data_IF_101117243365
#
_entry.id   IF_101117243365
#
_cell.length_a   1.000
_cell.length_b   1.000
_cell.length_c   1.000
_cell.angle_alpha   90.00
_cell.angle_beta   90.00
_cell.angle_gamma   90.00
#
_symmetry.space_group_name_H-M   'P 1'
#
loop_
_entity.id
_entity.type
_entity.pdbx_description
1 polymer ?
#
# COMPACT_ATOMS: atom_id res chain seq x y z
N UNK A 1 -3.98 5.17 9.52
CA UNK A 1 -3.49 5.72 10.32
C UNK A 1 -3.72 7.04 10.24
N UNK A 2 -3.78 8.21 11.11
CA UNK A 2 -5.15 9.41 11.32
C UNK A 2 -4.34 10.93 10.18
N UNK A 3 -4.64 11.11 9.54
CA UNK A 3 -4.33 11.88 8.57
C UNK A 3 -5.16 13.08 9.78
N UNK A 4 -4.20 14.18 10.08
CA UNK A 4 -4.58 15.53 10.65
C UNK A 4 -4.97 16.37 9.42
N UNK A 5 -6.29 16.29 9.53
CA UNK A 5 -6.92 17.21 8.38
C UNK A 5 -7.35 18.62 9.47
N UNK A 6 -6.56 19.64 8.85
CA UNK A 6 -6.52 21.16 9.03
C UNK A 6 -8.09 21.63 9.23
N UNK A 7 -8.42 22.54 10.25
CA UNK A 7 -9.38 23.29 10.08
C UNK A 7 -10.26 24.04 9.54
N UNK A 8 -10.62 24.16 8.76
CA UNK A 8 -11.48 25.04 8.18
C UNK A 8 -11.79 25.58 6.12
N UNK A 9 -12.64 24.78 5.78
CA UNK A 9 -12.81 25.08 4.22
C UNK A 9 -13.54 24.36 3.63
N UNK A 10 -14.77 24.68 3.14
CA UNK A 10 -15.70 24.43 2.07
C UNK A 10 -14.76 23.90 0.29
N UNK A 11 -13.46 23.52 0.72
CA UNK A 11 -12.61 23.60 -0.17
C UNK A 11 -13.26 21.86 -0.47
N UNK A 12 -13.58 21.46 -2.15
CA UNK A 12 -13.39 20.10 -2.48
C UNK A 12 -11.89 19.46 -2.71
N UNK A 13 -11.91 18.68 -1.95
CA UNK A 13 -10.47 18.03 -2.00
C UNK A 13 -10.16 17.48 -3.55
N UNK A 14 -9.11 17.86 -4.19
CA UNK A 14 -9.06 17.59 -5.89
C UNK A 14 -8.45 16.40 -5.68
N UNK A 15 -9.92 15.29 -5.50
CA UNK A 15 -9.03 13.72 -6.35
C UNK A 15 -8.41 13.77 -7.38
N UNK A 16 -7.11 13.00 -7.04
CA UNK A 16 -6.39 13.18 -8.14
C UNK A 16 -6.14 12.10 -8.69
N UNK A 17 -5.93 11.95 -10.43
CA UNK A 17 -6.24 10.87 -11.29
C UNK A 17 -4.52 9.72 -11.05
N UNK A 18 -3.78 10.78 -10.34
CA UNK A 18 -2.57 10.49 -9.69
C UNK A 18 -2.24 10.05 -8.19
N UNK A 19 -2.41 8.65 -8.11
CA UNK A 19 -2.48 7.90 -7.09
C UNK A 19 -1.14 7.62 -5.68
N UNK A 20 -0.80 7.91 -4.88
CA UNK A 20 0.55 7.27 -4.04
C UNK A 20 0.12 6.14 -3.70
N UNK A 21 0.71 4.61 -3.70
CA UNK A 21 0.37 3.79 -3.44
C UNK A 21 1.54 3.44 -2.24
N UNK A 22 1.32 3.47 -0.51
CA UNK A 22 2.58 2.85 0.27
C UNK A 22 1.98 2.06 1.54
N UNK A 23 2.15 1.18 1.82
CA UNK A 23 1.62 0.08 3.21
C UNK A 23 2.80 0.47 3.82
N UNK A 24 3.34 2.00 4.31
CA UNK A 24 3.95 2.27 5.67
C UNK A 24 2.87 3.64 6.27
N UNK A 25 3.32 3.08 7.73
CA UNK A 25 2.42 4.59 8.45
C UNK A 25 3.01 5.71 8.38
N UNK A 26 3.91 5.95 7.71
CA UNK A 26 4.37 7.25 7.52
C UNK A 26 5.76 7.67 8.69
N UNK A 27 5.74 7.04 9.95
CA UNK A 27 5.87 7.08 11.47
C UNK A 27 7.91 6.68 10.92
N UNK A 28 8.69 7.05 10.90
CA UNK A 28 10.37 6.74 10.45
C UNK A 28 10.62 6.39 12.22
N UNK A 29 10.05 5.46 12.89
CA UNK A 29 10.87 5.02 13.47
C UNK A 29 11.18 3.85 14.28
N UNK A 30 11.85 3.48 12.93
CA UNK A 30 13.16 1.95 13.13
C UNK A 30 13.67 2.32 12.03
N UNK A 31 14.61 1.59 11.83
CA UNK A 31 15.68 1.12 10.28
C UNK A 31 15.93 -0.59 10.80
N UNK A 32 16.47 -0.96 9.75
CA UNK A 32 16.37 -2.33 9.43
C UNK A 32 18.00 -2.45 9.26
N UNK A 33 18.83 -3.43 10.14
CA UNK A 33 19.94 -3.35 9.69
C UNK A 33 20.70 -4.63 9.58
N UNK A 34 21.97 -4.92 9.74
CA UNK A 34 22.75 -7.12 8.91
C UNK A 34 21.68 -6.69 7.53
N UNK A 35 21.53 -5.97 6.97
CA UNK A 35 21.24 -6.63 5.03
C UNK A 35 23.02 -6.58 4.77
N UNK A 36 23.49 -7.46 3.82
CA UNK A 36 24.63 -7.66 3.22
C UNK A 36 24.27 -7.19 1.65
N UNK A 37 25.20 -7.49 1.15
CA UNK A 37 25.70 -6.94 -0.07
C UNK A 37 25.01 -8.23 -1.28
N UNK A 38 23.82 -7.96 -2.21
CA UNK A 38 23.15 -8.96 -2.96
C UNK A 38 21.80 -9.24 -2.33
N UNK A 39 21.54 -8.87 -1.12
CA UNK A 39 20.12 -8.94 -0.75
C UNK A 39 19.43 -8.02 -1.34
N UNK A 40 17.77 -8.52 -1.54
CA UNK A 40 16.75 -7.96 -2.52
C UNK A 40 15.99 -7.29 -1.41
N UNK A 41 15.37 -6.14 -1.10
CA UNK A 41 14.35 -5.93 -0.34
C UNK A 41 13.01 -4.92 -1.38
N UNK A 42 11.92 -5.52 -1.23
CA UNK A 42 11.06 -4.66 -2.19
C UNK A 42 9.41 -5.16 -1.83
N UNK A 43 8.19 -4.29 -2.31
CA UNK A 43 7.18 -4.37 -1.94
C UNK A 43 6.40 -4.59 -3.46
N UNK A 44 5.28 -5.31 -2.87
CA UNK A 44 4.24 -5.38 -3.98
C UNK A 44 3.04 -4.73 -3.79
N UNK A 45 2.77 -4.45 -4.72
CA UNK A 45 1.79 -2.94 -4.74
C UNK A 45 0.62 -3.42 -5.77
N UNK A 46 -0.53 -3.48 -5.19
CA UNK A 46 -1.77 -3.65 -5.61
C UNK A 46 -2.53 -2.61 -6.49
N UNK A 47 -2.81 -2.68 -7.82
CA UNK A 47 -3.13 -1.48 -8.34
C UNK A 47 -4.45 -1.01 -7.70
N UNK A 48 -4.82 0.47 -7.90
CA UNK A 48 -5.72 0.84 -7.12
C UNK A 48 -7.65 0.89 -8.04
N UNK A 49 -6.69 0.42 -9.42
CA UNK A 49 -7.76 0.66 -10.07
C UNK A 49 -6.96 0.72 -11.71
N UNK A 50 -7.64 0.35 -12.97
CA UNK A 50 -6.70 0.18 -13.97
C UNK A 50 -5.53 1.45 -14.26
N UNK A 51 -4.18 1.42 -13.97
CA UNK A 51 -2.98 2.38 -14.32
C UNK A 51 -1.89 2.31 -14.49
N UNK A 52 -1.32 3.30 -14.37
CA UNK A 52 0.10 3.08 -15.18
C UNK A 52 0.92 3.94 -14.15
N UNK A 53 2.20 3.13 -14.37
CA UNK A 53 3.12 3.03 -13.19
C UNK A 53 4.05 4.56 -13.88
N UNK A 54 4.10 5.48 -12.70
CA UNK A 54 5.44 6.98 -13.18
C UNK A 54 6.49 6.41 -12.30
N UNK A 55 5.99 6.05 -11.19
CA UNK A 55 7.65 6.36 -10.45
C UNK A 55 7.23 5.17 -9.35
N UNK A 56 8.67 5.27 -8.66
CA UNK A 56 8.81 4.16 -7.60
C UNK A 56 9.98 5.40 -6.71
N UNK A 57 9.56 5.57 -4.99
CA UNK A 57 10.33 6.01 -4.19
C UNK A 57 10.44 5.44 -3.12
N UNK A 58 11.99 5.23 -2.69
CA UNK A 58 12.56 4.65 -1.70
C UNK A 58 13.06 5.48 -0.57
N UNK A 59 12.90 5.10 0.61
CA UNK A 59 13.48 6.34 1.49
C UNK A 59 14.76 5.18 2.53
N UNK A 60 15.45 5.37 2.66
CA UNK A 60 16.66 4.91 2.96
C UNK A 60 16.95 5.92 4.86
N UNK A 61 17.28 5.43 5.84
CA UNK A 61 17.84 5.78 7.67
C UNK A 61 19.20 5.94 6.95
N UNK A 62 19.56 4.96 6.34
CA UNK A 62 21.26 5.19 5.88
C UNK A 62 21.72 4.49 4.51
N UNK A 63 21.96 5.91 4.09
CA UNK A 63 22.15 5.64 2.43
C UNK A 63 23.34 4.97 1.38
N UNK A 64 23.16 4.65 0.65
CA UNK A 64 24.55 4.12 0.35
C UNK A 64 24.46 3.29 -1.33
N UNK A 65 25.03 2.50 -1.67
CA UNK A 65 25.54 1.77 -3.36
C UNK A 65 24.25 0.76 -3.05
N UNK A 66 23.22 1.10 -4.39
CA UNK A 66 22.06 0.38 -4.46
C UNK A 66 21.44 0.04 -5.75
N UNK A 67 20.87 -1.02 -6.08
CA UNK A 67 20.13 -0.81 -7.38
C UNK A 67 18.62 -1.12 -7.94
N UNK A 68 17.88 -0.21 -8.27
CA UNK A 68 16.94 -0.20 -7.98
C UNK A 68 16.35 -0.45 -9.50
N UNK A 69 14.74 -1.21 -9.44
CA UNK A 69 13.96 -1.79 -10.31
C UNK A 69 12.26 -1.85 -9.93
N UNK A 70 11.68 -1.92 -11.18
CA UNK A 70 10.47 -2.57 -10.90
C UNK A 70 10.15 -3.46 -12.24
N UNK A 71 9.45 -4.44 -11.26
CA UNK A 71 8.89 -5.53 -12.25
C UNK A 71 7.45 -5.60 -12.18
N UNK A 72 7.00 -6.35 -13.18
CA UNK A 72 5.78 -7.05 -13.02
C UNK A 72 5.83 -8.70 -12.87
N UNK A 73 5.64 -9.50 -12.12
CA UNK A 73 5.34 -10.47 -10.82
C UNK A 73 4.94 -11.72 -12.52
N UNK A 74 4.74 -12.68 -12.29
CA UNK A 74 3.73 -13.17 -12.73
C UNK A 74 2.55 -13.34 -12.00
N UNK A 75 1.52 -13.56 -12.89
CA UNK A 75 0.06 -13.81 -12.80
C UNK A 75 -0.49 -15.12 -11.95
N UNK A 76 0.34 -15.94 -11.51
CA UNK A 76 0.52 -17.10 -10.83
C UNK A 76 1.02 -17.31 -9.46
N UNK A 77 1.77 -16.16 -8.97
CA UNK A 77 2.00 -16.21 -7.66
C UNK A 77 0.61 -15.21 -6.96
N UNK A 78 0.61 -16.23 -5.65
CA UNK A 78 0.03 -15.75 -4.90
C UNK A 78 0.52 -14.84 -3.65
N UNK A 79 0.88 -13.76 -3.78
CA UNK A 79 1.33 -13.01 -2.74
C UNK A 79 1.30 -12.94 -1.18
N UNK A 80 -0.17 -13.32 -0.59
CA UNK A 80 -1.04 -13.32 0.47
C UNK A 80 -0.27 -15.12 0.81
N UNK A 81 -0.18 -16.05 -0.01
CA UNK A 81 -0.11 -17.47 0.65
C UNK A 81 1.28 -18.31 0.44
N UNK A 82 2.14 -17.70 -0.98
CA UNK A 82 3.31 -18.12 -1.48
C UNK A 82 4.65 -17.78 -0.52
N UNK A 83 4.52 -16.68 0.35
CA UNK A 83 5.59 -16.53 0.99
C UNK A 83 5.90 -16.14 2.34
N UNK A 84 6.72 -17.73 2.87
CA UNK A 84 6.54 -17.74 4.62
C UNK A 84 7.51 -16.23 5.09
N UNK A 85 7.12 -15.99 6.28
CA UNK A 85 7.60 -14.73 6.93
C UNK A 85 9.24 -15.47 7.09
N UNK A 86 10.29 -14.50 7.17
CA UNK A 86 11.54 -14.85 7.27
C UNK A 86 12.54 -14.92 8.63
N UNK A 87 11.70 -14.67 9.54
CA UNK A 87 11.84 -15.08 10.64
C UNK A 87 11.33 -16.47 10.93
N UNK A 88 10.56 -17.22 10.41
CA UNK A 88 10.39 -18.98 10.75
C UNK A 88 10.17 -19.68 9.40
N UNK A 89 10.68 -19.05 8.53
CA UNK A 89 10.57 -19.91 6.74
C UNK A 89 11.27 -20.69 6.60
N UNK A 90 11.02 -21.57 6.11
CA UNK A 90 11.77 -22.63 5.35
C UNK A 90 12.10 -23.04 4.06
N UNK A 91 10.80 -22.79 3.89
CA UNK A 91 10.41 -22.81 1.70
C UNK A 91 9.99 -21.56 1.07
N UNK A 92 11.65 -20.52 0.53
CA UNK A 92 11.17 -19.51 -0.73
C UNK A 92 9.85 -19.30 -1.41
N UNK A 93 9.61 -18.57 -1.00
CA UNK A 93 8.49 -18.46 -2.43
C UNK A 93 9.15 -17.87 -3.83
N UNK A 94 8.50 -18.13 -4.65
CA UNK A 94 8.79 -17.72 -6.00
C UNK A 94 9.18 -16.23 -6.36
N UNK A 95 10.26 -15.96 -7.68
CA UNK A 95 10.59 -15.09 -7.70
C UNK A 95 9.70 -13.86 -8.19
N UNK A 96 9.56 -12.58 -7.32
CA UNK A 96 8.67 -11.63 -8.13
C UNK A 96 9.25 -11.03 -9.45
N UNK A 97 10.56 -11.09 -10.11
CA UNK A 97 10.81 -10.33 -11.13
C UNK A 97 10.20 -11.42 -12.81
N UNK A 98 9.19 -11.36 -12.87
CA UNK A 98 9.48 -11.83 -14.49
C UNK A 98 9.51 -11.14 -15.04
N UNK A 99 8.83 -9.88 -15.29
CA UNK A 99 9.18 -8.87 -16.62
C UNK A 99 9.36 -7.61 -15.85
N UNK A 100 10.51 -7.04 -16.49
CA UNK A 100 11.02 -5.80 -15.75
C UNK A 100 9.98 -4.36 -16.70
N UNK A 101 9.71 -4.14 -15.78
CA UNK A 101 8.75 -2.27 -15.81
C UNK A 101 9.59 -1.40 -16.02
N UNK A 102 10.82 -1.50 -15.25
CA UNK A 102 11.79 -0.53 -15.36
C UNK A 102 13.24 -1.05 -15.25
N UNK A 103 14.35 -1.30 -16.24
CA UNK A 103 15.68 -2.26 -15.85
C UNK A 103 16.33 -1.48 -14.47
N UNK A 104 17.25 -2.35 -13.87
CA UNK A 104 18.03 -2.26 -13.34
C UNK A 104 19.09 -0.66 -13.41
N UNK A 105 18.69 -0.22 -12.43
CA UNK A 105 19.33 0.96 -12.55
C UNK A 105 20.31 1.41 -10.69
N UNK A 106 21.84 0.97 -11.00
CA UNK A 106 23.04 1.57 -10.23
C UNK A 106 22.67 2.73 -9.73
N UNK A 107 22.41 3.25 -8.19
CA UNK A 107 22.34 4.27 -7.45
C UNK A 107 22.79 4.45 -6.21
N UNK A 108 23.61 5.85 -5.71
CA UNK A 108 23.73 5.97 -4.71
C UNK A 108 22.51 6.71 -4.15
N UNK A 109 22.00 6.03 -3.24
CA UNK A 109 20.73 6.30 -2.77
C UNK A 109 20.87 7.12 -1.35
N UNK A 110 20.74 8.35 -1.08
CA UNK A 110 20.72 9.26 0.02
C UNK A 110 20.14 8.94 1.54
N UNK A 111 20.64 9.62 1.96
CA UNK A 111 19.99 9.20 4.04
C UNK A 111 18.89 10.07 4.15
N UNK A 112 17.72 9.82 4.40
CA UNK A 112 16.59 10.88 5.14
C UNK A 112 16.09 11.36 4.20
N UNK A 113 15.98 11.45 2.71
CA UNK A 113 15.02 11.79 2.22
C UNK A 113 14.37 11.10 1.07
N UNK A 114 13.36 10.74 0.16
CA UNK A 114 12.98 9.82 -0.67
C UNK A 114 13.53 10.06 -1.45
N UNK A 115 14.16 8.77 -2.53
CA UNK A 115 14.98 8.98 -3.17
C UNK A 115 14.15 8.50 -4.66
N UNK A 116 14.02 8.85 -6.05
CA UNK A 116 12.66 8.97 -6.71
C UNK A 116 13.59 8.26 -7.89
N UNK A 117 12.71 6.85 -8.30
CA UNK A 117 13.30 6.18 -9.98
C UNK A 117 11.79 6.67 -10.34
N UNK A 118 12.23 7.74 -11.71
CA UNK A 118 11.36 7.89 -12.89
C UNK A 118 11.09 7.06 -13.27
N UNK A 119 10.36 6.18 -13.60
CA UNK A 119 9.45 5.09 -14.75
C UNK A 119 9.36 5.58 -16.32
N UNK A 120 9.84 5.95 -16.65
CA UNK A 120 10.12 7.31 -17.92
C UNK A 120 9.56 6.42 -18.94
N UNK A 121 9.32 4.83 -19.25
CA UNK A 121 8.77 4.52 -20.15
C UNK A 121 7.05 4.11 -19.88
N UNK A 122 6.82 4.49 -18.78
CA UNK A 122 5.03 4.74 -17.94
C UNK A 122 4.18 3.44 -18.58
N UNK A 123 4.75 2.34 -17.68
CA UNK A 123 4.43 1.03 -18.68
C UNK A 123 3.14 0.70 -17.51
N UNK A 124 1.84 0.33 -18.63
CA UNK A 124 0.73 0.29 -18.18
C UNK A 124 0.52 -1.40 -17.30
N UNK A 125 0.67 -1.02 -16.04
CA UNK A 125 0.17 -2.03 -15.07
C UNK A 125 -1.05 -2.43 -14.84
N UNK A 126 -2.56 -2.00 -15.74
CA UNK A 126 -3.83 -2.25 -15.09
C UNK A 126 -4.14 -2.57 -14.31
N UNK A 127 -4.62 -3.47 -13.89
CA UNK A 127 -5.52 -3.59 -12.57
C UNK A 127 -4.04 -5.21 -12.35
N UNK A 128 -2.82 -5.03 -12.39
CA UNK A 128 -2.08 -6.50 -11.84
C UNK A 128 -1.41 -5.64 -10.60
N UNK A 129 -0.68 -7.23 -10.22
CA UNK A 129 0.24 -6.86 -9.18
C UNK A 129 1.72 -6.13 -9.60
N UNK A 130 2.49 -5.07 -9.32
CA UNK A 130 3.57 -4.58 -9.51
C UNK A 130 4.60 -4.83 -8.66
N UNK A 131 5.76 -5.18 -8.58
CA UNK A 131 7.11 -4.96 -7.55
C UNK A 131 7.95 -3.87 -7.62
N UNK A 132 8.34 -2.93 -6.74
CA UNK A 132 9.30 -2.35 -6.48
C UNK A 132 10.16 -2.39 -5.68
N UNK A 133 11.19 -2.69 -6.05
CA UNK A 133 12.51 -3.13 -5.44
C UNK A 133 13.74 -2.10 -5.55
N UNK A 134 15.16 -2.77 -4.65
CA UNK A 134 16.39 -2.46 -4.32
C UNK A 134 17.22 -3.69 -3.91
N UNK A 135 18.31 -3.66 -5.21
CA UNK A 135 19.17 -4.91 -4.52
C UNK A 135 20.58 -3.90 -3.29
N UNK A 136 20.77 -4.36 -2.80
CA UNK A 136 21.82 -3.43 -1.78
C UNK A 136 23.30 -4.37 -2.37
N UNK A 137 24.06 -3.37 -3.44
CA UNK A 137 25.24 -2.89 -3.84
C UNK A 137 26.32 -2.85 -2.56
N UNK A 138 25.76 -2.68 -1.50
CA UNK A 138 26.86 -2.91 -0.38
C UNK A 138 26.44 -3.16 1.38
N UNK A 139 26.92 -3.31 1.65
CA UNK A 139 26.84 -4.08 3.17
C UNK A 139 26.43 -2.93 4.57
N UNK A 140 26.06 -1.59 4.40
CA UNK A 140 25.83 -0.63 5.16
C UNK A 140 24.51 0.03 4.91
N UNK A 141 23.62 0.46 3.75
CA UNK A 141 22.64 1.33 3.82
C UNK A 141 21.29 0.56 4.27
N UNK A 142 20.88 0.86 4.90
CA UNK A 142 19.48 0.68 6.01
C UNK A 142 18.00 1.27 5.56
N UNK A 143 17.24 0.52 5.06
CA UNK A 143 15.88 1.21 5.11
C UNK A 143 14.88 1.40 6.14
N UNK A 144 14.32 2.44 6.29
CA UNK A 144 13.05 3.09 7.29
C UNK A 144 12.23 1.55 6.96
N UNK A 145 11.88 1.12 8.19
CA UNK A 145 10.64 0.03 8.41
C UNK A 145 9.99 0.48 9.38
N UNK A 146 8.80 0.52 9.06
CA UNK A 146 7.50 -0.16 10.13
C UNK A 146 7.43 -1.66 10.57
N UNK A 147 8.33 -2.27 11.91
CA UNK A 147 8.24 -2.96 12.59
C UNK A 147 6.79 -3.62 13.20
N UNK A 148 6.99 -5.03 13.55
CA UNK A 148 5.80 -5.86 14.07
C UNK A 148 4.43 -5.29 13.56
N UNK A 149 4.16 -4.90 12.13
CA UNK A 149 3.23 -5.04 11.32
C UNK A 149 2.44 -6.70 11.60
N UNK A 150 1.05 -6.50 11.27
CA UNK A 150 0.20 -7.50 10.81
C UNK A 150 -0.17 -7.81 9.58
N UNK A 151 -0.26 -8.73 9.32
CA UNK A 151 -0.41 -9.53 7.56
C UNK A 151 -2.05 -8.40 7.04
N UNK A 152 -1.89 -8.54 5.60
CA UNK A 152 -0.83 -9.01 4.85
C UNK A 152 0.39 -7.81 4.59
N UNK A 153 1.69 -9.06 4.37
CA UNK A 153 3.34 -8.28 4.52
C UNK A 153 3.15 -8.45 3.18
N UNK A 154 3.11 -6.70 2.94
CA UNK A 154 3.46 -6.37 1.45
C UNK A 154 5.34 -6.60 0.81
N UNK A 155 6.08 -6.57 2.15
CA UNK A 155 7.51 -6.75 1.69
C UNK A 155 8.24 -8.01 1.87
N UNK A 156 8.35 -7.85 0.48
CA UNK A 156 9.88 -9.06 0.34
C UNK A 156 11.02 -9.17 1.07
N UNK A 157 12.01 -10.05 1.06
CA UNK A 157 13.22 -9.75 0.79
C UNK A 157 13.88 -11.04 -0.06
N UNK A 158 14.73 -10.60 -0.70
CA UNK A 158 15.75 -11.93 -1.20
C UNK A 158 16.96 -12.11 0.01
N UNK A 159 17.20 -12.97 0.93
CA UNK A 159 17.91 -13.05 1.67
C UNK A 159 18.04 -14.77 2.46
N UNK A 160 19.40 -14.66 3.55
CA UNK A 160 19.35 -15.82 3.73
C UNK A 160 18.55 -15.87 5.09
N UNK A 161 18.05 -16.89 5.45
CA UNK A 161 17.01 -16.86 6.66
C UNK A 161 17.13 -17.69 8.08
N UNK A 162 16.84 -17.83 8.97
CA UNK A 162 17.39 -18.79 10.17
C UNK A 162 17.07 -20.12 9.84
N UNK A 163 16.16 -20.71 9.18
CA UNK A 163 15.40 -21.52 9.50
C UNK A 163 15.56 -23.01 7.47
N UNK A 164 15.80 -22.00 6.50
CA UNK A 164 15.84 -21.99 5.19
C UNK A 164 16.83 -21.46 4.18
N UNK A 165 16.67 -22.14 2.98
CA UNK A 165 18.14 -22.03 2.42
C UNK A 165 17.65 -20.32 2.01
N UNK A 166 18.70 -19.27 0.76
CA UNK A 166 18.83 -18.32 0.66
C UNK A 166 17.82 -18.05 -0.47
N UNK A 167 16.93 -16.81 -0.61
CA UNK A 167 15.25 -17.12 -1.39
C UNK A 167 14.60 -15.61 -0.97
N UNK A 168 13.98 -16.07 -1.24
CA UNK A 168 12.28 -15.17 -1.62
C UNK A 168 11.56 -14.88 -0.05
N UNK A 169 11.51 -14.31 1.02
CA UNK A 169 10.54 -14.04 2.27
C UNK A 169 9.72 -12.73 2.06
N UNK A 170 8.26 -13.17 2.73
CA UNK A 170 7.39 -12.05 3.18
C UNK A 170 8.04 -11.20 4.70
N UNK A 171 8.10 -10.43 4.85
CA UNK A 171 8.39 -9.73 6.21
C UNK A 171 7.33 -9.05 6.41
N UNK A 172 7.34 -9.09 7.99
CA UNK A 172 6.34 -8.10 8.87
C UNK A 172 7.16 -7.01 9.34
N UNK A 173 8.52 -6.44 8.16
CA UNK A 173 9.35 -4.87 9.00
C UNK A 173 8.66 -4.77 6.99
N UNK A 174 7.89 -3.68 7.13
CA UNK A 174 7.79 -3.05 6.44
C UNK A 174 8.08 -2.26 5.71
N UNK A 175 9.31 -2.45 4.84
CA UNK A 175 10.43 -1.06 4.06
C UNK A 175 9.85 -0.22 3.67
N UNK A 176 9.47 1.17 3.35
CA UNK A 176 9.35 2.55 3.63
C UNK A 176 9.62 2.71 1.59
N UNK A 177 9.25 1.88 0.52
CA UNK A 177 8.91 1.95 -0.58
C UNK A 177 7.50 2.01 -0.96
N UNK A 178 7.45 3.68 -1.46
CA UNK A 178 6.44 3.87 -2.56
C UNK A 178 5.63 3.85 -3.92
N UNK A 179 4.86 3.90 -4.41
CA UNK A 179 5.04 3.97 -5.54
C UNK A 179 3.66 5.07 -6.31
N UNK A 180 4.16 6.03 -7.40
CA UNK A 180 3.04 6.60 -8.00
C UNK A 180 2.42 6.08 -9.23
N UNK A 181 1.14 5.79 -9.01
CA UNK A 181 0.67 5.63 -10.26
C UNK A 181 -0.38 6.52 -11.18
N UNK A 182 -1.07 6.26 -12.64
CA UNK A 182 -1.72 6.99 -12.85
C UNK A 182 -2.98 6.49 -13.02
N UNK A 183 -4.09 6.48 -12.49
CA UNK A 183 -4.92 5.75 -12.65
C UNK A 183 -5.65 6.11 -13.92
N UNK A 184 -6.50 5.18 -14.62
CA UNK A 184 -7.47 5.73 -16.02
C UNK A 184 -8.60 4.49 -16.01
N UNK A 185 -9.15 4.21 -15.00
CA UNK A 185 -10.14 3.85 -14.69
C UNK A 185 -10.87 4.15 -13.79
N UNK A 186 -12.20 3.76 -12.85
CA UNK A 186 -12.90 4.46 -11.88
C UNK A 186 -11.79 3.44 -10.82
N UNK A 187 -11.72 4.23 -9.50
CA UNK A 187 -11.41 2.92 -8.31
C UNK A 187 -12.65 2.85 -8.00
N UNK A 188 -12.57 2.05 -6.80
CA UNK A 188 -13.85 1.87 -6.06
C UNK A 188 -13.79 2.85 -4.84
N UNK A 189 -15.31 3.10 -4.80
CA UNK A 189 -15.19 4.09 -3.96
C UNK A 189 -14.89 3.80 -2.49
N UNK A 190 -14.18 5.24 -1.94
CA UNK A 190 -13.25 5.14 -0.42
C UNK A 190 -14.25 5.04 0.38
N UNK A 191 -13.79 4.47 2.02
CA UNK A 191 -14.15 4.39 3.21
C UNK A 191 -13.23 5.23 3.68
N UNK A 192 -13.03 6.74 3.90
CA UNK A 192 -12.35 7.94 3.97
C UNK A 192 -12.33 7.50 5.86
N UNK A 193 -12.93 8.03 6.40
CA UNK A 193 -13.15 7.07 7.81
C UNK A 193 -14.83 6.82 8.41
N UNK A 194 -14.81 6.43 9.51
CA UNK A 194 -16.38 5.77 9.76
C UNK A 194 -16.21 5.66 11.69
N UNK A 195 -17.55 5.25 12.07
CA UNK A 195 -17.87 5.55 13.38
C UNK A 195 -17.62 4.31 14.04
N UNK A 196 -16.49 4.08 15.17
CA UNK A 196 -16.50 3.05 15.61
C UNK A 196 -16.79 3.07 16.78
N UNK A 197 -18.02 2.07 16.97
CA UNK A 197 -18.58 2.10 18.10
C UNK A 197 -18.12 1.48 19.28
N UNK A 198 -17.91 1.87 20.59
CA UNK A 198 -17.63 1.43 21.60
C UNK A 198 -18.11 0.28 21.97
N UNK A 199 -17.78 -1.02 22.62
CA UNK A 199 -18.55 -1.59 23.28
C UNK A 199 -19.28 -1.34 24.55
N UNK A 200 -20.70 -1.75 24.46
CA UNK A 200 -21.71 -0.96 25.57
C UNK A 200 -22.87 -1.42 25.90
N UNK A 201 -23.12 -1.64 26.63
CA UNK A 201 -25.09 -2.14 27.20
C UNK A 201 -26.23 -1.36 26.75
N UNK A 202 -25.63 0.23 26.14
CA UNK A 202 -27.08 0.68 26.12
C UNK A 202 -28.06 0.27 25.33
N UNK A 203 -28.99 -0.06 25.64
CA UNK A 203 -30.57 -0.62 25.09
C UNK A 203 -31.47 0.27 24.12
N UNK A 204 -30.59 1.68 23.84
CA UNK A 204 -30.99 2.64 22.88
C UNK A 204 -30.21 2.21 21.93
N UNK A 205 -31.25 2.49 20.64
CA UNK A 205 -30.63 2.90 18.89
C UNK A 205 -29.51 3.66 19.05
N UNK A 206 -28.39 3.25 18.48
CA UNK A 206 -27.16 3.85 17.77
C UNK A 206 -26.96 4.60 16.80
N UNK A 207 -26.27 5.26 16.18
CA UNK A 207 -26.19 6.17 15.04
C UNK A 207 -24.43 5.92 14.56
N UNK A 208 -24.50 5.66 13.01
CA UNK A 208 -23.02 5.62 12.68
C UNK A 208 -23.03 6.36 11.67
N UNK A 209 -21.99 6.96 11.35
CA UNK A 209 -21.23 8.45 10.75
C UNK A 209 -20.24 7.36 9.54
N UNK A 210 -20.27 8.05 8.53
CA UNK A 210 -19.15 7.12 7.64
C UNK A 210 -18.68 8.27 6.68
N UNK A 211 -17.48 8.65 6.14
CA UNK A 211 -16.97 10.17 5.20
C UNK A 211 -16.41 8.81 3.99
N UNK A 212 -17.30 9.11 2.81
CA UNK A 212 -17.05 8.11 1.80
C UNK A 212 -16.59 9.13 0.72
N UNK A 213 -15.71 8.69 -0.49
CA UNK A 213 -15.71 9.48 -1.55
C UNK A 213 -15.45 8.43 -2.60
N UNK A 214 -15.36 9.22 -3.75
CA UNK A 214 -15.37 8.55 -5.01
C UNK A 214 -15.12 9.73 -5.75
N UNK A 215 -13.99 9.48 -6.77
CA UNK A 215 -13.24 10.01 -7.91
C UNK A 215 -13.96 10.05 -9.02
N UNK A 216 -14.29 9.26 -9.61
CA UNK A 216 -14.58 8.90 -10.83
C UNK A 216 -13.92 8.74 -12.30
N UNK A 217 -13.62 8.02 -12.25
CA UNK A 217 -12.68 8.34 -14.03
C UNK A 217 -13.40 7.43 -15.06
N UNK A 218 -13.99 8.00 -16.05
CA UNK A 218 -14.11 9.64 -16.27
C UNK A 218 -14.64 10.41 -15.12
N UNK A 219 -14.23 11.66 -14.99
CA UNK A 219 -14.94 12.82 -13.94
C UNK A 219 -16.48 12.90 -13.79
N UNK A 220 -17.73 12.23 -15.00
CA UNK A 220 -18.72 11.97 -15.05
C UNK A 220 -19.21 10.57 -13.85
N UNK A 221 -18.35 9.85 -13.67
CA UNK A 221 -18.46 8.26 -13.32
C UNK A 221 -18.40 9.08 -11.79
N UNK A 222 -18.32 10.34 -11.93
CA UNK A 222 -17.90 10.50 -9.82
C UNK A 222 -18.88 10.56 -9.25
N UNK A 223 -19.28 9.88 -8.11
CA UNK A 223 -19.98 9.79 -6.65
C UNK A 223 -20.44 8.72 -6.33
N UNK A 224 -19.94 8.55 -5.13
CA UNK A 224 -20.96 6.73 -4.85
C UNK A 224 -22.62 7.20 -4.61
N UNK A 225 -22.92 6.35 -5.57
CA UNK A 225 -24.52 6.23 -5.75
C UNK A 225 -25.08 5.66 -4.74
N UNK A 226 -24.60 4.73 -3.69
CA UNK A 226 -25.26 4.10 -2.79
C UNK A 226 -24.17 3.43 -1.69
N UNK A 227 -24.85 3.68 -0.25
CA UNK A 227 -23.79 3.36 0.90
C UNK A 227 -24.73 2.46 1.82
N UNK A 228 -23.83 1.68 2.75
CA UNK A 228 -24.80 0.99 3.70
C UNK A 228 -23.94 0.72 4.45
N UNK A 229 -24.99 0.29 5.64
CA UNK A 229 -24.18 -0.54 6.97
C UNK A 229 -24.85 -1.59 7.31
N UNK A 230 -23.74 -2.76 7.20
CA UNK A 230 -24.01 -4.10 7.85
C UNK A 230 -23.49 -4.40 8.84
N UNK A 231 -24.62 -5.00 9.85
CA UNK A 231 -24.81 -5.13 10.91
C UNK A 231 -25.26 -6.94 11.33
N UNK A 232 -24.68 -6.84 12.93
CA UNK A 232 -25.75 -7.97 13.05
C UNK A 232 -25.88 -8.05 14.77
N UNK A 233 -27.08 -8.44 15.17
CA UNK A 233 -27.63 -8.35 16.53
C UNK A 233 -27.42 -9.78 17.29
N UNK A 234 -26.59 -9.86 18.43
CA UNK A 234 -26.37 -11.08 19.23
C UNK A 234 -25.57 -12.45 18.82
N UNK A 235 -24.96 -12.44 17.62
CA UNK A 235 -24.31 -13.35 16.71
C UNK A 235 -25.25 -13.84 15.95
N UNK A 236 -26.73 -12.87 15.80
CA UNK A 236 -27.89 -13.28 14.69
C UNK A 236 -26.86 -13.25 12.99
N UNK A 237 -28.11 -13.27 12.37
CA UNK A 237 -27.59 -13.11 10.56
C UNK A 237 -27.27 -11.49 10.54
N UNK A 238 -26.35 -11.67 9.15
CA UNK A 238 -26.15 -9.98 8.87
C UNK A 238 -27.47 -9.05 8.27
N UNK A 239 -27.62 -8.30 8.64
CA UNK A 239 -28.89 -7.06 8.06
C UNK A 239 -27.99 -5.83 7.77
N UNK A 240 -28.48 -4.93 7.01
CA UNK A 240 -28.38 -3.93 6.34
C UNK A 240 -29.10 -3.19 6.44
N UNK A 241 -28.53 -1.36 6.69
CA UNK A 241 -29.40 -0.33 6.72
C UNK A 241 -28.53 0.88 5.20
N UNK A 242 -29.11 1.49 4.60
CA UNK A 242 -28.78 2.30 3.57
C UNK A 242 -28.26 3.44 4.36
N UNK A 243 -27.28 4.41 3.83
CA UNK A 243 -27.24 5.42 4.50
C UNK A 243 -27.40 6.53 3.56
N UNK A 244 -27.83 7.70 4.38
CA UNK A 244 -27.86 8.66 3.67
C UNK A 244 -27.01 10.15 3.93
N UNK A 245 -26.68 10.32 2.57
CA UNK A 245 -25.65 12.10 2.82
C UNK A 245 -26.01 12.65 3.23
N UNK A 246 -25.42 13.47 4.79
CA UNK A 246 -26.16 14.04 5.67
C UNK A 246 -25.78 15.51 5.43
N UNK A 247 -24.21 15.63 5.25
CA UNK A 247 -23.35 16.75 4.54
C UNK A 247 -22.89 16.34 3.02
N UNK A 248 -21.67 17.05 2.71
CA UNK A 248 -21.23 16.87 1.31
C UNK A 248 -22.22 16.90 0.24
N UNK A 249 -21.23 16.17 -1.04
CA UNK A 249 -21.61 16.05 -1.75
C UNK A 249 -21.22 14.18 -2.27
N UNK A 250 -22.23 13.62 -3.19
CA UNK A 250 -21.85 12.38 -3.25
C UNK A 250 -19.90 11.92 -3.91
N UNK A 251 -19.09 12.70 -4.19
CA UNK A 251 -17.84 12.74 -4.59
C UNK A 251 -16.97 12.72 -3.49
N UNK A 252 -17.48 13.45 -2.06
CA UNK A 252 -16.91 13.79 -0.94
C UNK A 252 -17.79 13.72 -0.04
N UNK A 253 -18.60 12.82 0.80
CA UNK A 253 -19.50 13.20 1.93
C UNK A 253 -19.49 12.60 3.21
N UNK A 254 -20.06 13.06 3.89
CA UNK A 254 -20.81 12.52 5.32
C UNK A 254 -21.56 11.56 5.36
N UNK A 255 -21.95 10.42 5.44
CA UNK A 255 -23.21 9.54 5.59
C UNK A 255 -23.60 9.27 6.53
N UNK A 256 -25.01 8.95 6.81
CA UNK A 256 -25.25 8.13 8.19
C UNK A 256 -26.57 7.31 7.59
#
# INVERSE_FOLDING_TARGET
LKRSLGSGGTGIIPLSVDREIGYDNGTFASSLGGLLQGFHLGVWFQSPAACTLLEIRYYFATGGDVTYYATDPADTINFLTEYEEYHGGVNPGPDPRETYLHPEEPRTAPAGVWDILDVTGMPDVATDIFFGAYIMDDGVSSPIIDASISPPYHTLMQRAVAGGPFGWYSSWHHVYIRALVRMYANPPPMIEAYDVLSNSYVTTGREVTATLSDLGIPPDSTGVTDAWVHYRIDGGGWDSLSLTIISGDPSYGVWK
#
